data_IF_274344062352
#
_entry.id   IF_274344062352
#
_cell.length_a   1.000
_cell.length_b   1.000
_cell.length_c   1.000
_cell.angle_alpha   90.00
_cell.angle_beta   90.00
_cell.angle_gamma   90.00
#
_symmetry.space_group_name_H-M   'P 1'
#
loop_
_entity.id
_entity.type
_entity.pdbx_description
1 polymer ?
#
# COMPACT_ATOMS: atom_id res chain seq x y z
N UNK A 1 -10.46 1.79 -3.31
CA UNK A 1 -9.06 2.07 -2.88
C UNK A 1 -9.49 0.44 -1.80
N UNK A 2 -8.63 -0.28 -1.03
CA UNK A 2 -8.70 -1.59 -0.43
C UNK A 2 -8.91 -1.11 1.19
N UNK A 3 -9.69 -1.43 1.91
CA UNK A 3 -9.59 -1.44 3.75
C UNK A 3 -9.03 -1.17 4.64
N UNK A 4 -7.97 -1.41 4.02
CA UNK A 4 -6.27 -1.67 4.84
C UNK A 4 -5.33 -1.88 3.65
N UNK A 5 -3.76 -2.17 4.37
CA UNK A 5 -2.90 -2.48 3.33
C UNK A 5 -3.07 -4.08 2.64
N UNK A 6 -2.77 -4.08 1.73
CA UNK A 6 -1.92 -5.34 1.44
C UNK A 6 -1.57 -6.68 2.55
N UNK A 7 -1.93 -7.91 2.65
CA UNK A 7 -1.56 -8.23 3.29
C UNK A 7 -0.31 -9.69 2.86
N UNK A 8 0.52 -10.09 4.04
CA UNK A 8 1.45 -11.28 3.63
C UNK A 8 0.51 -12.73 3.01
N UNK A 9 -0.56 -12.53 3.80
CA UNK A 9 -1.59 -13.84 3.43
C UNK A 9 -2.47 -13.74 1.63
N UNK A 10 -2.97 -12.64 1.40
CA UNK A 10 -3.06 -12.30 -0.11
C UNK A 10 -1.88 -12.40 -0.69
N UNK A 11 -0.73 -11.75 -0.14
CA UNK A 11 0.91 -12.14 -1.53
C UNK A 11 1.12 -13.55 -1.76
N UNK A 12 0.78 -14.26 -0.66
CA UNK A 12 1.15 -16.22 -0.63
C UNK A 12 -0.04 -16.51 -0.94
N UNK A 13 -1.33 -15.58 -1.27
CA UNK A 13 -2.11 -16.15 -2.10
C UNK A 13 -2.24 -15.79 -3.65
N UNK A 14 -1.44 -15.29 -3.96
CA UNK A 14 -0.83 -14.80 -5.37
C UNK A 14 -0.01 -15.54 -5.70
N UNK A 15 0.72 -16.79 -5.22
CA UNK A 15 1.43 -18.16 -5.26
C UNK A 15 3.51 -17.31 -5.35
N UNK A 16 3.47 -16.07 -4.22
CA UNK A 16 4.58 -15.71 -4.31
C UNK A 16 5.23 -16.15 -2.63
N UNK A 17 6.75 -16.27 -2.87
CA UNK A 17 7.52 -16.38 -1.67
C UNK A 17 7.49 -14.63 -0.71
N UNK A 18 6.79 -15.35 0.66
CA UNK A 18 6.68 -13.84 1.59
C UNK A 18 8.03 -13.31 2.01
N UNK A 19 8.20 -11.82 1.64
CA UNK A 19 9.79 -11.27 1.57
C UNK A 19 9.76 -10.72 3.53
N UNK A 20 8.35 -10.34 3.83
CA UNK A 20 8.43 -9.79 5.07
C UNK A 20 9.18 -10.34 6.30
N UNK A 21 9.94 -9.15 6.51
CA UNK A 21 10.64 -9.17 7.84
C UNK A 21 9.96 -10.04 8.92
N UNK A 22 8.69 -9.45 9.10
CA UNK A 22 7.89 -9.13 10.16
C UNK A 22 6.65 -10.78 10.09
N UNK A 23 6.56 -12.13 9.77
CA UNK A 23 5.98 -12.91 9.43
C UNK A 23 4.83 -13.12 10.11
N UNK A 24 3.77 -12.76 9.49
CA UNK A 24 2.14 -13.20 9.82
C UNK A 24 1.56 -13.10 8.93
N UNK A 25 0.20 -14.15 7.92
CA UNK A 25 -1.22 -14.02 7.09
C UNK A 25 -1.39 -12.56 7.04
N UNK A 26 -1.71 -12.03 8.57
CA UNK A 26 -2.47 -10.68 8.63
C UNK A 26 -2.07 -9.46 8.92
N UNK A 27 -0.46 -9.42 9.06
CA UNK A 27 0.24 -8.18 9.31
C UNK A 27 0.51 -7.77 7.32
N UNK A 28 0.43 -6.43 7.30
CA UNK A 28 0.65 -6.05 6.10
C UNK A 28 2.20 -6.57 5.42
N UNK A 29 1.73 -6.16 4.12
CA UNK A 29 3.15 -7.03 3.29
C UNK A 29 4.06 -5.66 3.67
N UNK A 30 5.26 -5.79 3.84
CA UNK A 30 6.31 -5.19 3.62
C UNK A 30 7.88 -5.99 3.09
N UNK A 31 8.97 -5.48 2.73
CA UNK A 31 9.81 -5.68 2.14
C UNK A 31 10.00 -6.26 0.11
N UNK A 32 8.54 -5.24 -0.36
CA UNK A 32 9.09 -5.10 -1.61
C UNK A 32 9.46 -4.50 -2.48
N UNK A 33 9.31 -4.19 -3.79
CA UNK A 33 9.60 -3.14 -4.31
C UNK A 33 8.47 -2.18 -5.25
N UNK A 34 8.71 -1.41 -5.84
CA UNK A 34 7.50 -0.83 -6.35
C UNK A 34 7.08 -1.52 -7.60
N UNK A 35 8.29 -2.13 -7.89
CA UNK A 35 8.00 -3.14 -9.09
C UNK A 35 7.03 -4.42 -9.12
N UNK A 36 7.30 -5.13 -7.78
CA UNK A 36 6.45 -5.97 -7.63
C UNK A 36 4.98 -5.78 -6.74
N UNK A 37 4.72 -4.52 -6.60
CA UNK A 37 3.60 -4.42 -6.01
C UNK A 37 2.62 -3.83 -7.39
N UNK A 38 3.41 -3.25 -8.35
CA UNK A 38 2.69 -3.21 -9.73
C UNK A 38 2.03 -4.52 -10.15
N UNK A 39 2.89 -5.95 -10.33
CA UNK A 39 2.90 -6.56 -10.94
C UNK A 39 2.30 -7.37 -9.64
N UNK A 40 1.60 -7.27 -8.92
CA UNK A 40 0.85 -7.94 -7.85
C UNK A 40 -0.09 -7.13 -7.96
N UNK A 41 -0.78 -5.99 -8.32
CA UNK A 41 -2.20 -5.52 -8.50
C UNK A 41 -2.43 -6.66 -10.18
N UNK A 42 -1.35 -6.04 -10.99
CA UNK A 42 -1.91 -6.86 -12.33
C UNK A 42 -1.89 -8.89 -11.62
N UNK A 43 -1.71 -9.03 -10.66
CA UNK A 43 -1.86 -10.85 -11.17
C UNK A 43 -3.30 -10.72 -9.58
N UNK A 44 -3.04 -10.10 -8.47
CA UNK A 44 -4.77 -9.93 -8.26
C UNK A 44 -5.74 -9.37 -9.24
N UNK A 45 -5.54 -8.79 -10.54
CA UNK A 45 -5.96 -8.53 -11.68
C UNK A 45 -7.11 -9.74 -12.31
N UNK A 46 -5.91 -10.42 -12.39
CA UNK A 46 -5.72 -11.52 -13.58
C UNK A 46 -6.99 -12.57 -12.47
N UNK A 47 -6.57 -12.49 -11.08
CA UNK A 47 -7.37 -13.46 -10.16
C UNK A 47 -9.26 -13.04 -9.88
N UNK A 48 -9.03 -11.87 -10.41
CA UNK A 48 -10.61 -11.49 -10.83
C UNK A 48 -11.14 -11.52 -11.70
N UNK A 49 -10.51 -11.99 -13.09
CA UNK A 49 -11.01 -11.87 -13.85
C UNK A 49 -10.91 -10.19 -14.85
N UNK A 50 -10.05 -9.22 -14.23
CA UNK A 50 -9.99 -7.99 -14.35
C UNK A 50 -8.79 -8.20 -15.89
N UNK A 51 -8.79 -6.83 -16.42
CA UNK A 51 -7.51 -6.59 -17.22
C UNK A 51 -6.26 -5.82 -16.57
N UNK A 52 -5.14 -6.06 -16.85
CA UNK A 52 -3.86 -5.58 -16.09
C UNK A 52 -3.94 -3.96 -16.65
N UNK A 53 -3.30 -3.68 -15.29
CA UNK A 53 -3.45 -1.92 -14.97
C UNK A 53 -2.16 -1.58 -15.71
N UNK A 54 -0.69 -2.12 -15.66
CA UNK A 54 0.29 -1.95 -16.05
C UNK A 54 1.07 -3.44 -16.85
N UNK A 55 1.61 -2.42 -17.86
CA UNK A 55 2.88 -3.21 -18.88
C UNK A 55 4.17 -3.25 -18.55
N UNK A 56 4.99 -4.00 -17.60
CA UNK A 56 6.27 -4.31 -17.60
C UNK A 56 7.12 -4.65 -18.42
N UNK A 57 8.37 -3.52 -18.68
CA UNK A 57 9.13 -4.13 -19.56
C UNK A 57 10.62 -4.13 -18.47
N UNK A 58 11.77 -4.71 -19.09
CA UNK A 58 13.20 -5.40 -18.81
C UNK A 58 13.45 -5.72 -17.33
N UNK A 59 11.98 -6.73 -16.99
CA UNK A 59 12.15 -7.14 -15.79
C UNK A 59 12.99 -8.39 -15.52
N UNK A 60 13.52 -8.12 -14.65
CA UNK A 60 14.68 -9.12 -13.69
C UNK A 60 14.75 -9.13 -12.56
N UNK A 61 15.22 -10.84 -11.48
CA UNK A 61 14.86 -10.79 -10.41
C UNK A 61 13.24 -12.09 -9.97
N UNK A 62 13.28 -12.01 -9.37
CA UNK A 62 12.16 -13.21 -8.68
C UNK A 62 11.12 -12.54 -7.68
N UNK A 63 9.80 -12.99 -7.75
CA UNK A 63 8.52 -11.93 -6.79
C UNK A 63 9.05 -12.26 -5.57
N UNK A 64 8.89 -11.36 -4.56
CA UNK A 64 9.76 -11.37 -3.26
C UNK A 64 10.95 -11.43 -2.85
N UNK A 65 11.48 -11.29 -3.96
CA UNK A 65 13.28 -11.70 -4.20
C UNK A 65 13.57 -10.52 -4.26
N UNK A 66 13.34 -8.98 -4.24
CA UNK A 66 13.56 -7.66 -5.05
C UNK A 66 13.68 -7.97 -6.50
N UNK A 67 12.85 -8.01 -7.16
CA UNK A 67 12.32 -7.99 -8.78
C UNK A 67 12.44 -6.74 -9.25
N UNK A 68 12.71 -6.04 -9.86
CA UNK A 68 13.02 -4.94 -10.84
C UNK A 68 12.64 -4.94 -12.03
N UNK A 69 12.35 -3.81 -12.25
CA UNK A 69 12.22 -3.49 -14.22
C UNK A 69 13.03 -2.32 -14.36
N UNK A 70 12.53 -2.08 -16.17
CA UNK A 70 13.69 -0.99 -16.24
C UNK A 70 12.08 0.01 -16.71
N UNK A 71 11.24 0.12 -16.92
CA UNK A 71 10.09 0.36 -17.17
C UNK A 71 8.47 0.02 -16.73
N UNK A 72 7.61 0.73 -16.58
CA UNK A 72 6.41 0.63 -16.29
C UNK A 72 4.94 1.44 -17.42
N UNK A 73 4.44 1.37 -18.23
CA UNK A 73 2.94 2.09 -18.75
C UNK A 73 2.02 1.75 -17.79
N UNK A 74 0.88 2.79 -18.17
CA UNK A 74 -0.60 2.49 -17.86
C UNK A 74 -1.45 1.67 -19.21
N UNK A 75 -1.91 0.85 -18.90
CA UNK A 75 -2.92 0.36 -20.39
C UNK A 75 -3.80 0.57 -20.70
N UNK A 76 -4.64 1.38 -19.75
CA UNK A 76 -5.48 2.03 -20.16
C UNK A 76 -5.26 3.09 -21.31
N UNK A 77 -5.86 3.33 -22.53
CA UNK A 77 -5.65 4.34 -23.46
C UNK A 77 -5.60 5.85 -22.96
N UNK A 78 -6.14 6.27 -22.14
CA UNK A 78 -5.72 7.69 -21.64
C UNK A 78 -4.37 7.92 -21.22
N UNK A 79 -3.56 7.11 -20.47
CA UNK A 79 -2.03 6.84 -19.69
C UNK A 79 -2.19 6.72 -18.16
N UNK A 80 -3.50 7.04 -17.71
CA UNK A 80 -3.84 7.26 -16.51
C UNK A 80 -4.08 6.09 -15.97
N UNK A 81 -3.40 5.84 -14.50
CA UNK A 81 -3.85 4.72 -13.80
C UNK A 81 -5.35 4.48 -13.32
N UNK A 82 -5.75 5.61 -12.77
CA UNK A 82 -7.34 5.69 -12.36
C UNK A 82 -8.57 5.23 -13.68
N UNK A 83 -8.15 4.99 -14.79
CA UNK A 83 -9.11 4.70 -16.27
C UNK A 83 -8.28 2.98 -15.89
N UNK A 84 -7.76 2.65 -15.93
CA UNK A 84 -7.66 0.96 -15.19
C UNK A 84 -9.09 0.54 -14.93
N UNK A 85 -9.28 -0.49 -15.49
CA UNK A 85 -10.42 -1.82 -15.00
C UNK A 85 -9.75 -2.52 -13.81
N UNK A 86 -8.66 -3.08 -13.91
CA UNK A 86 -8.12 -4.09 -13.02
C UNK A 86 -7.57 -2.90 -11.49
N UNK A 87 -6.92 -3.59 -10.62
CA UNK A 87 -6.23 -3.19 -9.45
C UNK A 87 -4.59 -2.83 -9.79
N UNK A 88 -4.52 -1.94 -9.29
CA UNK A 88 -3.80 -1.19 -9.22
C UNK A 88 -2.96 -0.26 -7.89
N UNK A 89 -1.75 0.55 -7.93
CA UNK A 89 -1.52 1.36 -6.99
C UNK A 89 -2.66 2.86 -6.99
N UNK A 90 -2.86 3.13 -5.92
CA UNK A 90 -3.63 4.65 -5.92
C UNK A 90 -2.38 5.58 -5.91
N UNK A 91 -3.12 7.06 -6.88
CA UNK A 91 -2.29 7.61 -7.15
C UNK A 91 -2.32 8.71 -5.92
N UNK A 92 -1.23 9.54 -5.45
CA UNK A 92 -0.95 10.01 -4.38
C UNK A 92 -2.02 11.09 -3.85
N UNK A 93 -2.86 11.60 -4.81
CA UNK A 93 -3.85 12.86 -4.80
C UNK A 93 -4.99 11.62 -3.98
N UNK A 94 -5.31 10.40 -4.95
CA UNK A 94 -6.36 9.52 -4.16
C UNK A 94 -5.94 9.13 -2.77
N UNK A 95 -5.15 8.85 -2.39
CA UNK A 95 -4.44 8.31 -1.13
C UNK A 95 -4.67 9.07 -0.47
N UNK A 96 -4.69 10.46 -0.62
CA UNK A 96 -4.12 10.87 0.42
C UNK A 96 -5.95 11.23 0.91
N UNK A 97 -6.71 11.79 -0.58
CA UNK A 97 -8.26 12.14 -0.58
C UNK A 97 -9.10 11.03 0.13
N UNK A 98 -8.56 9.60 0.28
CA UNK A 98 -8.96 8.87 1.33
C UNK A 98 -8.14 8.56 2.62
N UNK A 99 -7.47 9.36 2.86
CA UNK A 99 -6.31 8.71 4.53
C UNK A 99 -7.11 10.75 5.43
N UNK A 100 -7.83 11.63 4.33
CA UNK A 100 -8.34 12.80 4.76
C UNK A 100 -9.56 12.47 5.18
N UNK A 101 -10.37 11.51 4.63
CA UNK A 101 -11.67 10.92 4.60
C UNK A 101 -13.28 12.49 4.57
N UNK A 102 -12.99 13.46 4.37
CA UNK A 102 -13.66 14.61 4.19
C UNK A 102 -13.86 15.17 6.04
N UNK A 103 -12.43 14.61 6.14
CA UNK A 103 -12.03 15.61 7.61
C UNK A 103 -10.75 16.50 7.72
N UNK A 104 -10.57 17.36 8.19
CA UNK A 104 -9.62 18.12 8.66
C UNK A 104 -8.52 17.82 9.81
N UNK A 105 -8.86 16.40 10.06
CA UNK A 105 -7.95 15.71 11.08
C UNK A 105 -6.40 15.18 11.18
N UNK A 106 -5.36 15.70 11.55
CA UNK A 106 -3.92 15.87 11.59
C UNK A 106 -3.89 14.06 11.29
N UNK A 107 -4.53 13.14 11.90
CA UNK A 107 -4.49 11.15 11.41
C UNK A 107 -5.95 11.22 10.58
N UNK A 108 -5.77 9.86 9.76
CA UNK A 108 -6.81 9.11 9.36
C UNK A 108 -7.77 8.74 10.59
N UNK A 109 -8.88 9.92 10.55
CA UNK A 109 -10.21 9.23 11.70
C UNK A 109 -9.86 9.95 12.88
N UNK A 110 -8.49 10.18 13.53
CA UNK A 110 -8.29 11.32 14.94
C UNK A 110 -7.32 12.17 14.90
N UNK A 111 -7.26 13.24 15.92
CA UNK A 111 -6.52 14.09 17.02
C UNK A 111 -5.15 13.47 17.16
N UNK A 112 -5.34 12.44 17.33
CA UNK A 112 -4.12 11.90 18.37
C UNK A 112 -3.67 10.81 17.46
N UNK A 113 -2.23 10.04 17.20
CA UNK A 113 -1.70 8.77 16.52
C UNK A 113 -1.87 7.79 16.96
N UNK A 114 -2.07 7.89 18.42
CA UNK A 114 -2.29 6.72 19.07
C UNK A 114 -3.80 6.25 18.91
N UNK A 115 -4.66 6.79 18.45
CA UNK A 115 -5.94 6.04 18.36
C UNK A 115 -6.29 5.86 16.97
N UNK A 116 -5.22 6.03 15.84
CA UNK A 116 -5.21 5.18 14.81
C UNK A 116 -3.94 4.56 13.92
N UNK A 117 -3.21 4.70 14.50
CA UNK A 117 -1.65 4.33 13.75
C UNK A 117 -0.63 3.66 14.72
N UNK A 118 0.13 2.87 14.19
CA UNK A 118 1.12 2.12 14.52
C UNK A 118 2.51 3.13 13.98
N UNK A 119 3.30 3.08 14.90
CA UNK A 119 4.36 4.12 14.79
C UNK A 119 5.45 4.23 15.91
N UNK A 120 6.61 4.66 15.59
CA UNK A 120 7.32 4.13 15.99
C UNK A 120 7.83 3.94 17.69
N UNK A 121 6.86 5.09 18.15
CA UNK A 121 7.27 5.54 20.35
C UNK A 121 5.90 4.22 20.22
N UNK A 122 5.10 3.23 19.57
CA UNK A 122 4.35 2.33 20.40
C UNK A 122 4.38 0.77 19.10
N UNK A 123 5.15 0.68 18.40
CA UNK A 123 5.05 -0.44 17.71
C UNK A 123 6.06 -1.46 18.38
N UNK A 124 6.35 -1.68 20.20
CA UNK A 124 7.07 -2.49 20.60
C UNK A 124 8.77 -1.86 20.69
N UNK A 125 9.04 -2.44 21.89
CA UNK A 125 10.75 -2.36 21.88
C UNK A 125 11.40 -3.18 20.95
N UNK A 126 12.41 -2.68 20.47
CA UNK A 126 13.50 -3.39 19.62
C UNK A 126 14.02 -4.76 20.12
N UNK A 127 14.16 -5.97 19.29
CA UNK A 127 14.53 -6.88 20.22
C UNK A 127 13.42 -7.74 20.83
N UNK A 128 11.99 -7.32 20.80
CA UNK A 128 11.01 -7.96 21.85
C UNK A 128 9.98 -8.71 20.28
N UNK A 129 9.24 -9.47 21.16
CA UNK A 129 8.55 -10.18 20.09
C UNK A 129 7.27 -9.44 19.62
N UNK A 130 6.90 -8.34 20.63
CA UNK A 130 6.30 -7.08 20.05
C UNK A 130 6.46 -6.01 19.23
N UNK A 131 7.61 -5.81 18.62
CA UNK A 131 8.69 -5.14 17.67
C UNK A 131 8.07 -5.38 16.30
N UNK A 132 8.19 -4.11 15.45
CA UNK A 132 7.72 -4.45 13.87
C UNK A 132 6.29 -4.11 13.81
N UNK A 133 6.17 -4.27 12.47
CA UNK A 133 4.79 -4.56 11.69
C UNK A 133 3.67 -5.26 12.91
N UNK A 134 2.40 -4.07 13.00
CA UNK A 134 1.35 -4.95 13.76
C UNK A 134 0.41 -5.79 12.21
N UNK A 135 -0.87 -6.70 12.98
CA UNK A 135 -1.96 -6.96 12.57
C UNK A 135 -2.25 -5.73 11.84
N UNK A 136 -3.73 -5.58 10.57
CA UNK A 136 -4.28 -4.68 9.78
C UNK A 136 -5.20 -4.44 10.70
N UNK A 137 -5.42 -3.28 11.21
CA UNK A 137 -6.78 -2.46 11.43
C UNK A 137 -6.52 -2.59 12.86
N UNK A 138 -6.04 -3.28 13.75
CA UNK A 138 -5.73 -3.32 15.42
C UNK A 138 -5.84 -2.00 16.33
N UNK A 139 -5.46 -0.54 15.85
CA UNK A 139 -5.43 -0.10 16.62
C UNK A 139 -7.27 0.40 17.17
N UNK A 140 -7.37 1.35 18.55
CA UNK A 140 -8.35 1.32 19.13
C UNK A 140 -9.48 2.00 18.23
N UNK A 141 -9.37 2.86 17.60
CA UNK A 141 -10.17 3.34 16.65
C UNK A 141 -10.09 3.31 15.13
N UNK A 142 -9.46 2.46 14.60
CA UNK A 142 -8.57 2.26 13.57
C UNK A 142 -9.23 2.90 12.41
N UNK A 143 -10.15 2.96 12.27
CA UNK A 143 -10.66 3.44 10.59
C UNK A 143 -11.39 4.80 10.73
N UNK A 144 -11.25 5.71 9.84
CA UNK A 144 -11.43 6.70 9.04
C UNK A 144 -13.09 7.13 8.65
N UNK A 145 -13.65 8.10 8.55
CA UNK A 145 -14.69 8.21 7.90
C UNK A 145 -15.36 7.34 7.19
N UNK A 146 -14.70 7.00 5.96
CA UNK A 146 -14.71 5.96 5.03
C UNK A 146 -14.48 4.91 5.38
N UNK A 147 -14.15 4.31 6.18
CA UNK A 147 -14.05 2.40 6.35
C UNK A 147 -12.37 2.35 6.22
N UNK A 148 -11.45 3.13 5.97
CA UNK A 148 -10.45 2.62 5.91
C UNK A 148 -9.23 2.96 7.10
N UNK A 149 -8.65 1.70 7.37
CA UNK A 149 -7.83 1.38 8.15
C UNK A 149 -5.89 1.63 7.89
N UNK A 150 -5.40 1.78 9.18
CA UNK A 150 -3.89 1.91 8.62
C UNK A 150 -3.64 3.02 7.70
N UNK A 151 -4.20 3.47 7.51
CA UNK A 151 -3.75 4.89 6.56
C UNK A 151 -2.88 6.05 7.12
N UNK A 152 -2.15 5.42 8.61
CA UNK A 152 -1.44 6.26 9.31
C UNK A 152 -0.43 5.38 9.56
N UNK A 153 0.80 5.41 9.40
CA UNK A 153 1.73 4.24 10.33
C UNK A 153 1.32 2.53 9.93
N UNK A 154 2.19 1.57 10.60
CA UNK A 154 2.57 0.41 10.00
C UNK A 154 3.40 0.20 9.07
N UNK A 155 2.67 0.38 7.97
CA UNK A 155 3.52 0.13 6.77
C UNK A 155 3.90 1.89 5.82
N UNK A 156 4.21 1.99 4.64
CA UNK A 156 4.55 3.01 4.17
C UNK A 156 3.49 2.37 2.78
N UNK A 157 2.59 3.30 2.34
CA UNK A 157 2.32 2.68 1.57
C UNK A 157 2.74 2.89 -0.39
N UNK A 158 2.99 1.95 -1.25
CA UNK A 158 3.43 2.41 -2.70
C UNK A 158 2.17 2.73 -3.24
N UNK A 159 2.70 4.46 -4.21
CA UNK A 159 1.67 5.23 -4.94
C UNK A 159 2.16 4.83 -6.46
N UNK A 160 1.25 4.97 -7.46
CA UNK A 160 1.63 4.86 -8.79
C UNK A 160 2.90 6.24 -9.02
N UNK A 161 2.44 7.74 -8.16
CA UNK A 161 2.95 8.46 -8.34
C UNK A 161 4.91 8.79 -8.50
N UNK A 162 5.61 9.06 -9.14
CA UNK A 162 7.41 9.29 -8.86
C UNK A 162 7.38 9.99 -7.49
N UNK A 163 8.48 9.88 -7.01
CA UNK A 163 8.45 11.00 -5.47
C UNK A 163 9.16 12.36 -6.85
N UNK A 164 8.34 13.52 -6.51
CA UNK A 164 8.45 14.77 -6.49
C UNK A 164 8.58 15.71 -4.85
N UNK A 165 9.31 16.50 -5.56
CA UNK A 165 8.78 17.69 -4.25
C UNK A 165 7.74 18.56 -4.66
N UNK A 166 7.42 18.96 -4.04
CA UNK A 166 5.93 19.83 -3.92
C UNK A 166 6.35 21.21 -3.93
N UNK A 167 6.34 21.89 -5.20
CA UNK A 167 6.26 23.53 -4.99
C UNK A 167 5.50 24.16 -4.32
N UNK A 168 5.97 24.41 -3.17
CA UNK A 168 5.06 25.47 -2.08
C UNK A 168 3.86 26.42 -3.27
N UNK A 169 2.35 25.88 -2.49
CA UNK A 169 1.44 26.32 -2.79
C UNK A 169 0.76 25.32 -3.85
N UNK A 170 1.32 24.57 -4.08
CA UNK A 170 0.40 23.43 -4.93
C UNK A 170 0.21 22.58 -3.86
N UNK A 171 -1.43 23.30 -4.01
CA UNK A 171 -2.53 22.03 -2.79
C UNK A 171 -2.95 21.11 -3.67
N UNK A 172 -3.25 19.76 -3.31
CA UNK A 172 -4.41 19.84 -3.87
C UNK A 172 -5.34 19.89 -3.67
#
# INVERSE_FOLDING_TARGET
MMESEFTQGMWVGLGYANPSAYVSSVKPLETVTWWEALEAANAASAKDGLGACYTLTGCSGVMGQGRVCTGATVTASSGHPKDCEGWRLPTEAEWEHAARAGTDLPYSGSADPGDVAWFADNNGAQGTSSYGTKAICTRPTPRNAWGLCDMCGNVHEWMWDPYESYAAGAST
#
